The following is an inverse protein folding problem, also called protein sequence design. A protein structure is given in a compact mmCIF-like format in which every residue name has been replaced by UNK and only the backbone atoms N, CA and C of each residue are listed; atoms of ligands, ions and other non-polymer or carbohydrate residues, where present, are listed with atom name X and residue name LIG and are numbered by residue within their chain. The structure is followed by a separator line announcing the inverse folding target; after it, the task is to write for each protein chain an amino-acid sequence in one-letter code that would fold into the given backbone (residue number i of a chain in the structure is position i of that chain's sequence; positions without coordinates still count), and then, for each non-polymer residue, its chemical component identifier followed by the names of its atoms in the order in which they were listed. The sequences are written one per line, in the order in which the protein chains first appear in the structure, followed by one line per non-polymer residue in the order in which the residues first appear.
data_IF_114093039360
#
_entry.id   IF_114093039360
#
_cell.length_a   1.000
_cell.length_b   1.000
_cell.length_c   1.000
_cell.angle_alpha   90.00
_cell.angle_beta   90.00
_cell.angle_gamma   90.00
#
_symmetry.space_group_name_H-M   'P 1'
#
loop_
_entity.id
_entity.type
_entity.pdbx_description
1 polymer ?
#
# COMPACT_ATOMS: atom_id res chain seq x y z
N UNK A 1 7.89 -15.96 7.46
CA UNK A 1 9.04 -16.97 7.10
C UNK A 1 10.22 -15.26 7.68
N UNK A 2 10.90 -15.25 8.52
CA UNK A 2 11.44 -14.42 9.22
C UNK A 2 12.45 -13.50 8.93
N UNK A 3 12.56 -12.47 8.91
CA UNK A 3 13.31 -11.19 8.82
C UNK A 3 14.84 -11.29 9.58
N UNK A 4 15.18 -12.79 9.57
CA UNK A 4 16.04 -13.33 9.90
C UNK A 4 17.34 -13.49 8.55
N UNK A 5 17.07 -13.19 7.72
CA UNK A 5 17.77 -13.47 6.24
C UNK A 5 18.84 -11.79 6.13
N UNK A 6 18.26 -10.64 7.49
CA UNK A 6 18.68 -9.39 6.68
C UNK A 6 20.20 -9.01 8.02
N UNK A 7 20.72 -10.21 9.00
CA UNK A 7 21.85 -10.44 9.83
C UNK A 7 22.86 -10.49 9.01
N UNK A 8 22.94 -11.08 7.94
CA UNK A 8 24.20 -12.14 7.24
C UNK A 8 24.78 -11.53 6.17
N UNK A 9 24.28 -10.58 5.65
CA UNK A 9 24.53 -9.78 4.47
C UNK A 9 26.09 -9.38 4.46
N UNK A 10 26.67 -9.78 4.76
CA UNK A 10 28.43 -9.82 4.05
C UNK A 10 28.90 -9.89 2.95
N UNK A 11 28.48 -10.37 2.14
CA UNK A 11 28.59 -11.06 0.64
C UNK A 11 27.93 -10.34 -0.53
N UNK A 12 28.08 -10.36 -1.43
CA UNK A 12 27.33 -9.63 -2.69
C UNK A 12 26.18 -10.91 -3.12
N UNK A 13 26.09 -12.33 -3.16
CA UNK A 13 25.44 -12.85 -3.14
C UNK A 13 24.39 -13.59 -2.10
N UNK A 14 24.34 -12.82 -0.79
CA UNK A 14 23.66 -12.57 0.13
C UNK A 14 22.67 -11.40 -0.38
N UNK A 15 23.29 -10.62 -0.76
CA UNK A 15 22.86 -9.52 -1.23
C UNK A 15 21.45 -9.34 -1.92
N UNK A 16 21.91 -10.46 -3.54
CA UNK A 16 20.91 -10.69 -4.29
C UNK A 16 19.66 -11.28 -3.71
N UNK A 17 20.29 -12.68 -3.16
CA UNK A 17 18.84 -13.27 -2.29
C UNK A 17 18.12 -12.54 -1.38
N UNK A 18 18.25 -11.24 -1.11
CA UNK A 18 17.92 -10.67 -0.38
C UNK A 18 17.00 -10.00 -1.18
N UNK A 19 17.03 -9.12 -2.43
CA UNK A 19 16.41 -8.67 -3.03
C UNK A 19 15.59 -8.94 -3.73
N UNK A 20 15.49 -10.28 -3.98
CA UNK A 20 14.62 -11.32 -4.52
C UNK A 20 13.37 -11.93 -3.94
N UNK A 21 14.23 -11.75 -2.49
CA UNK A 21 13.00 -12.40 -1.34
C UNK A 21 11.71 -10.76 -1.08
N UNK A 22 12.43 -9.57 -1.14
CA UNK A 22 12.10 -8.57 -1.10
C UNK A 22 10.76 -8.33 -2.01
N UNK A 23 11.28 -8.51 -3.28
CA UNK A 23 10.61 -8.48 -4.63
C UNK A 23 9.06 -9.52 -4.56
N UNK A 24 9.48 -10.53 -4.57
CA UNK A 24 8.75 -11.55 -4.42
C UNK A 24 7.61 -11.61 -2.59
N UNK A 25 8.13 -11.14 -1.80
CA UNK A 25 7.28 -10.62 -0.95
C UNK A 25 5.95 -9.48 -1.52
N UNK A 26 6.92 -8.16 -2.35
CA UNK A 26 6.26 -7.15 -2.80
C UNK A 26 4.87 -7.99 -3.76
N UNK A 27 5.03 -8.83 -4.14
CA UNK A 27 4.57 -9.37 -5.17
C UNK A 27 3.27 -10.11 -4.43
N UNK A 28 3.67 -10.59 -3.50
CA UNK A 28 2.54 -11.56 -2.88
C UNK A 28 1.33 -10.39 -1.89
N UNK A 29 1.81 -9.41 -2.24
CA UNK A 29 1.02 -8.17 -1.23
C UNK A 29 0.21 -7.28 -2.31
N UNK A 30 0.32 -7.43 -3.45
CA UNK A 30 -0.53 -7.17 -4.91
C UNK A 30 -1.68 -8.30 -4.14
N UNK A 31 -1.46 -9.28 -4.44
CA UNK A 31 -2.78 -10.37 -3.80
C UNK A 31 -3.60 -10.08 -2.71
N UNK A 32 -3.07 -9.92 -1.62
CA UNK A 32 -3.55 -8.95 -0.57
C UNK A 32 -4.37 -8.10 -0.41
N UNK A 33 -3.81 -7.29 -1.76
CA UNK A 33 -4.81 -5.73 -2.23
C UNK A 33 -6.05 -6.00 -2.38
N UNK A 34 -5.75 -6.55 -3.80
CA UNK A 34 -6.59 -7.33 -4.38
C UNK A 34 -7.78 -8.07 -3.99
N UNK A 35 -7.67 -8.90 -2.69
CA UNK A 35 -9.11 -10.01 -2.49
C UNK A 35 -9.51 -9.20 -1.55
N UNK A 36 -8.87 -7.76 -0.40
CA UNK A 36 -9.33 -7.04 0.06
C UNK A 36 -10.91 -6.10 -0.26
N UNK A 37 -9.93 -5.81 -1.85
CA UNK A 37 -11.00 -4.57 -2.20
C UNK A 37 -11.97 -5.53 -3.34
N UNK A 38 -11.87 -7.07 -3.18
CA UNK A 38 -12.89 -7.76 -3.79
C UNK A 38 -14.09 -8.51 -2.88
N UNK A 39 -13.42 -8.26 -1.51
CA UNK A 39 -14.17 -8.57 -0.01
C UNK A 39 -15.19 -7.65 -0.14
N UNK A 40 -14.14 -6.35 0.01
CA UNK A 40 -15.24 -5.03 -0.09
C UNK A 40 -16.30 -4.48 -1.10
N UNK A 41 -16.06 -4.81 -2.24
CA UNK A 41 -16.66 -4.59 -2.94
C UNK A 41 -18.30 -5.49 -3.59
N UNK A 42 -18.52 -6.31 -2.42
CA UNK A 42 -19.43 -6.78 -2.15
C UNK A 42 -20.92 -5.96 -1.18
N UNK A 43 -20.39 -5.34 -0.78
CA UNK A 43 -21.16 -4.17 -0.06
C UNK A 43 -21.63 -3.07 -0.38
N UNK A 44 -22.53 -2.22 -0.03
CA UNK A 44 -22.74 -0.95 -0.93
C UNK A 44 -21.87 0.40 -0.56
N UNK A 45 -21.94 1.39 -0.67
CA UNK A 45 -20.75 2.05 -0.33
C UNK A 45 -20.74 2.77 1.22
N UNK A 46 -21.95 2.56 1.67
CA UNK A 46 -22.32 2.77 2.72
C UNK A 46 -21.89 4.39 4.08
N UNK A 47 -22.16 5.40 3.02
CA UNK A 47 -21.45 6.55 3.61
C UNK A 47 -21.60 6.66 4.71
N UNK A 48 -22.82 6.38 5.66
CA UNK A 48 -23.03 6.82 6.87
C UNK A 48 -22.11 6.39 8.03
N UNK A 49 -20.75 5.32 7.37
CA UNK A 49 -19.38 4.35 8.30
C UNK A 49 -18.53 6.09 8.39
N UNK A 50 -18.74 6.57 7.16
CA UNK A 50 -17.40 7.41 6.57
C UNK A 50 -17.70 8.96 7.48
N UNK A 51 -19.04 9.03 7.69
CA UNK A 51 -19.83 10.17 8.40
C UNK A 51 -19.49 10.39 10.30
N UNK A 52 -18.46 11.54 10.47
CA UNK A 52 -18.87 11.67 11.89
C UNK A 52 -19.90 12.25 12.83
N UNK A 53 -20.56 12.70 11.96
CA UNK A 53 -22.18 13.27 12.52
C UNK A 53 -23.03 11.81 12.66
N UNK A 54 -22.96 10.74 12.51
CA UNK A 54 -24.64 9.87 12.00
C UNK A 54 -24.32 8.94 13.17
N UNK A 55 -23.11 8.41 13.63
CA UNK A 55 -22.97 8.04 14.63
C UNK A 55 -22.75 7.83 16.12
N UNK A 56 -22.49 9.79 15.75
CA UNK A 56 -22.11 10.03 17.50
C UNK A 56 -20.59 9.66 18.44
N UNK A 57 -20.00 9.55 17.81
CA UNK A 57 -18.61 8.73 18.08
C UNK A 57 -17.80 9.69 18.34
N UNK A 58 -17.19 10.11 19.38
CA UNK A 58 -16.25 10.94 19.89
C UNK A 58 -14.52 10.34 19.90
N UNK A 59 -13.62 10.97 19.34
CA UNK A 59 -12.59 10.45 19.77
C UNK A 59 -11.93 10.64 21.52
N UNK A 60 -10.60 10.34 22.13
CA UNK A 60 -10.39 10.48 23.63
C UNK A 60 -10.60 11.77 23.81
N UNK A 61 -9.85 13.20 22.89
CA UNK A 61 -10.26 14.30 23.29
C UNK A 61 -11.71 15.14 22.36
N UNK A 62 -12.45 14.70 22.69
CA UNK A 62 -13.76 14.68 22.46
C UNK A 62 -14.56 15.20 21.00
N UNK A 63 -13.22 15.37 20.21
CA UNK A 63 -13.79 15.35 18.63
C UNK A 63 -14.68 14.80 17.85
N UNK A 64 -15.43 14.60 17.01
CA UNK A 64 -15.98 14.11 16.23
C UNK A 64 -15.71 12.99 15.09
N UNK A 65 -16.20 11.92 15.60
CA UNK A 65 -15.22 10.25 14.69
C UNK A 65 -16.16 9.34 13.97
N UNK A 66 -15.60 9.63 12.98
CA UNK A 66 -16.74 8.42 12.20
C UNK A 66 -16.54 7.23 12.62
N UNK A 67 -17.74 6.15 12.03
CA UNK A 67 -17.53 4.53 12.64
C UNK A 67 -16.36 3.88 11.85
N UNK A 68 -15.68 3.78 10.64
CA UNK A 68 -14.63 3.68 10.49
C UNK A 68 -13.10 4.15 11.39
N UNK A 69 -13.28 5.12 11.86
CA UNK A 69 -11.82 5.58 12.23
C UNK A 69 -12.23 4.82 13.92
N UNK A 70 -13.18 5.42 14.40
CA UNK A 70 -13.59 4.50 15.74
C UNK A 70 -13.04 3.09 15.95
N UNK A 71 -13.45 1.70 14.65
CA UNK A 71 -13.60 0.65 14.79
C UNK A 71 -12.07 0.13 13.92
N UNK A 72 -11.04 1.18 13.31
CA UNK A 72 -10.05 0.81 12.79
C UNK A 72 -8.83 1.29 14.46
N UNK A 73 -9.33 1.76 15.12
CA UNK A 73 -8.47 2.56 16.53
C UNK A 73 -8.82 1.59 17.27
N UNK A 74 -9.77 0.59 17.83
CA UNK A 74 -9.95 -0.38 18.33
C UNK A 74 -9.24 -1.76 18.12
N UNK A 75 -9.54 -1.77 16.25
CA UNK A 75 -8.95 -2.90 15.83
C UNK A 75 -7.40 -2.87 16.11
N UNK A 76 -6.36 -1.71 15.73
CA UNK A 76 -5.48 -1.30 16.01
C UNK A 76 -4.88 -1.82 17.40
N UNK A 77 -5.42 -1.27 18.76
CA UNK A 77 -5.42 -1.49 20.03
C UNK A 77 -5.08 -2.93 20.06
N UNK A 78 -6.35 -3.77 19.63
CA UNK A 78 -5.85 -5.22 19.62
C UNK A 78 -4.65 -5.94 19.51
N UNK A 79 -4.47 -5.35 17.69
CA UNK A 79 -3.38 -6.15 17.10
C UNK A 79 -2.15 -5.13 18.14
N UNK A 80 -1.88 -4.27 18.73
CA UNK A 80 -1.24 -3.94 19.15
C UNK A 80 -0.47 -4.69 20.47
N UNK A 81 -1.31 -5.21 21.12
CA UNK A 81 -1.34 -6.26 22.56
C UNK A 81 -0.56 -7.53 21.51
N UNK A 82 -0.95 -7.99 20.48
CA UNK A 82 -0.28 -8.96 19.85
C UNK A 82 1.37 -8.77 18.91
N UNK A 83 1.76 -7.08 19.51
CA UNK A 83 2.90 -7.08 18.82
C UNK A 83 3.08 -6.69 17.50
N UNK A 84 1.70 -6.58 16.70
CA UNK A 84 1.58 -6.68 15.27
C UNK A 84 2.48 -5.47 14.88
N UNK A 85 2.73 -4.08 15.51
CA UNK A 85 3.15 -2.79 14.97
C UNK A 85 4.73 -2.70 15.81
N UNK A 86 5.33 -3.74 16.17
CA UNK A 86 6.61 -4.14 16.38
C UNK A 86 7.39 -4.00 15.19
N UNK A 87 6.80 -4.65 14.59
CA UNK A 87 7.36 -4.86 13.03
C UNK A 87 8.08 -4.15 12.00
N UNK A 88 8.90 -3.91 11.60
CA UNK A 88 9.28 -3.02 10.90
C UNK A 88 8.41 -2.69 9.78
N UNK A 89 7.57 -3.29 9.30
CA UNK A 89 6.69 -2.86 8.24
C UNK A 89 5.36 -3.05 8.24
N UNK A 90 4.75 -2.92 9.48
CA UNK A 90 3.44 -2.90 10.10
C UNK A 90 4.11 -1.03 10.27
N UNK A 91 2.99 -0.30 9.84
CA UNK A 91 2.25 0.95 10.54
C UNK A 91 1.20 1.52 10.61
N UNK A 92 1.05 1.74 11.90
CA UNK A 92 -0.56 1.97 12.48
C UNK A 92 -1.19 3.45 11.90
N UNK A 93 -2.33 3.45 12.21
CA UNK A 93 -2.46 4.71 11.68
C UNK A 93 -2.73 5.66 12.83
N UNK A 94 -3.10 4.59 14.11
CA UNK A 94 -3.21 5.60 15.87
C UNK A 94 -2.63 5.52 16.56
N UNK A 95 -0.46 5.24 16.10
CA UNK A 95 0.36 5.17 16.81
C UNK A 95 0.23 5.80 18.31
N UNK A 96 -0.12 6.94 18.49
CA UNK A 96 -0.26 7.50 19.47
C UNK A 96 -0.91 7.19 21.13
N UNK A 97 -2.00 6.40 20.20
CA UNK A 97 -2.75 5.74 21.44
C UNK A 97 -3.09 4.25 21.65
N UNK A 98 -1.67 3.62 20.96
CA UNK A 98 -1.44 1.99 20.85
C UNK A 98 -1.44 1.75 22.27
N UNK A 99 -1.61 0.54 22.94
CA UNK A 99 -1.05 0.20 24.75
C UNK A 99 -0.06 -0.45 24.26
N UNK A 100 0.84 -0.87 25.20
CA UNK A 100 1.80 -1.82 24.96
C UNK A 100 1.70 -3.23 24.78
N UNK A 101 2.23 -4.15 24.07
CA UNK A 101 2.01 -5.51 23.52
C UNK A 101 2.16 -6.06 24.92
N UNK A 102 1.87 -6.97 25.16
CA UNK A 102 1.74 -8.09 25.85
C UNK A 102 2.26 -9.11 25.60
N UNK A 103 2.93 -9.39 24.65
CA UNK A 103 4.07 -10.62 24.42
C UNK A 103 5.21 -9.30 24.42
N UNK A 104 6.86 -10.38 24.34
CA UNK A 104 7.65 -9.56 24.52
C UNK A 104 8.52 -9.08 22.98
N UNK A 105 9.03 -7.96 23.06
CA UNK A 105 9.45 -7.74 22.10
C UNK A 105 10.68 -8.52 20.73
N UNK A 106 9.96 -8.86 19.96
CA UNK A 106 11.22 -9.14 19.34
C UNK A 106 12.50 -8.81 18.50
N UNK A 107 13.33 -8.94 18.50
CA UNK A 107 14.81 -8.26 18.32
C UNK A 107 15.00 -8.13 16.58
N UNK A 108 15.22 -7.13 16.17
CA UNK A 108 15.54 -6.79 14.84
C UNK A 108 16.84 -6.32 14.68
N UNK A 109 17.57 -6.55 13.58
CA UNK A 109 18.71 -5.60 13.22
C UNK A 109 18.24 -3.94 13.54
N UNK A 110 19.40 -3.35 14.24
CA UNK A 110 19.24 -2.03 14.22
C UNK A 110 19.30 -1.16 12.97
N UNK A 111 19.70 -1.47 11.53
CA UNK A 111 19.43 -0.82 10.40
C UNK A 111 18.25 -0.80 10.21
N UNK A 112 17.14 -1.72 10.35
CA UNK A 112 16.40 -1.63 10.27
C UNK A 112 15.16 -0.40 11.40
N UNK A 113 15.57 -0.42 12.27
CA UNK A 113 15.03 0.32 12.78
C UNK A 113 15.35 1.46 13.34
N UNK A 114 16.42 2.02 12.99
CA UNK A 114 17.02 3.44 12.54
C UNK A 114 15.88 4.35 12.10
N UNK A 115 15.15 4.07 10.91
CA UNK A 115 14.16 4.75 10.85
C UNK A 115 13.24 4.45 11.76
N UNK A 116 12.99 5.13 12.57
CA UNK A 116 12.14 5.18 13.78
C UNK A 116 10.64 5.32 13.22
N UNK A 117 9.41 4.17 13.14
CA UNK A 117 8.26 4.11 12.96
C UNK A 117 7.61 5.32 12.46
N UNK A 118 7.90 6.53 13.30
CA UNK A 118 7.42 7.87 13.32
C UNK A 118 7.46 8.73 12.32
N UNK A 119 8.94 8.24 11.78
CA UNK A 119 9.74 9.58 10.72
C UNK A 119 9.29 9.26 9.46
N UNK A 120 8.58 8.17 9.04
CA UNK A 120 7.81 8.07 7.61
C UNK A 120 6.62 7.39 7.67
N UNK A 121 5.60 8.25 7.90
CA UNK A 121 4.56 7.77 7.82
C UNK A 121 3.43 8.57 6.68
N UNK A 122 2.60 7.71 5.75
CA UNK A 122 1.84 8.50 4.74
C UNK A 122 0.07 7.55 5.10
N UNK A 123 -0.21 7.37 6.01
CA UNK A 123 -1.46 6.51 6.28
C UNK A 123 -2.54 7.60 6.50
N UNK A 124 -2.58 9.04 6.59
CA UNK A 124 -3.56 10.16 6.37
C UNK A 124 -3.67 10.48 4.95
N UNK A 125 -2.53 9.82 4.03
CA UNK A 125 -3.03 10.24 2.96
C UNK A 125 -3.59 9.12 1.85
N UNK A 126 -2.94 7.72 2.77
CA UNK A 126 -3.74 5.98 2.52
C UNK A 126 -5.30 6.11 2.90
N UNK A 127 -5.58 6.86 4.04
CA UNK A 127 -6.78 6.53 4.54
C UNK A 127 -7.74 7.59 3.69
N UNK A 128 -7.53 9.13 3.04
CA UNK A 128 -7.77 10.17 2.26
C UNK A 128 -8.35 9.41 1.20
N UNK A 129 -7.24 8.42 0.32
CA UNK A 129 -7.75 7.87 -0.63
C UNK A 129 -8.16 7.22 -0.25
N UNK A 130 -8.70 5.94 0.05
CA UNK A 130 -9.25 5.44 0.31
C UNK A 130 -10.50 5.57 0.23
N UNK A 131 -11.18 6.47 1.01
CA UNK A 131 -12.34 7.06 1.42
C UNK A 131 -13.10 7.94 0.40
N UNK A 132 -12.51 8.90 -0.32
CA UNK A 132 -12.45 10.09 -1.23
C UNK A 132 -12.21 9.28 -2.95
N UNK A 133 -11.67 8.20 -3.11
CA UNK A 133 -11.52 7.57 -4.89
C UNK A 133 -11.81 6.35 -4.80
N UNK A 134 -11.01 5.44 -3.72
CA UNK A 134 -11.14 4.00 -4.42
C UNK A 134 -12.84 3.41 -3.75
N UNK A 135 -13.39 4.03 -2.79
CA UNK A 135 -14.51 3.60 -2.34
C UNK A 135 -15.38 4.05 -3.12
N UNK A 136 -15.58 5.18 -3.80
CA UNK A 136 -16.25 5.76 -4.73
C UNK A 136 -16.30 4.81 -6.25
N UNK A 137 -15.82 4.52 -6.40
CA UNK A 137 -15.52 3.88 -7.92
C UNK A 137 -15.44 2.08 -7.58
N UNK A 138 -15.25 1.22 -6.32
CA UNK A 138 -15.42 -0.16 -6.34
C UNK A 138 -16.69 -0.32 -5.76
N UNK A 139 -17.06 0.55 -4.86
CA UNK A 139 -18.84 0.20 -4.52
C UNK A 139 -20.30 0.75 -5.18
N UNK A 140 -20.70 -0.13 -5.03
CA UNK A 140 -21.98 0.37 -5.59
C UNK A 140 -22.64 1.28 -4.53
N UNK A 141 -23.61 2.67 -5.37
CA UNK A 141 -23.92 3.53 -4.37
C UNK A 141 -25.37 2.82 -3.44
N UNK A 142 -25.20 3.93 -2.56
CA UNK A 142 -26.30 3.36 -1.53
C UNK A 142 -26.04 2.61 0.16
N UNK A 143 -26.97 2.49 0.71
CA UNK A 143 -26.99 1.70 1.62
C UNK A 143 -27.59 0.45 1.99
N UNK A 144 -26.82 -0.60 2.47
CA UNK A 144 -27.29 -1.81 2.58
C UNK A 144 -27.12 -2.47 4.36
N UNK A 145 -26.99 -1.70 5.17
CA UNK A 145 -26.94 -1.69 6.73
C UNK A 145 -25.92 -2.76 7.03
N UNK A 146 -24.92 -2.52 5.91
CA UNK A 146 -23.99 -4.07 6.15
C UNK A 146 -22.76 -3.32 6.81
N UNK A 147 -23.09 -2.19 7.95
CA UNK A 147 -21.75 -1.16 8.10
C UNK A 147 -20.64 -1.30 8.80
N UNK A 148 -21.08 -2.92 9.61
CA UNK A 148 -20.06 -3.85 10.26
C UNK A 148 -19.24 -4.39 9.52
N UNK A 149 -20.02 -5.14 8.85
CA UNK A 149 -18.75 -6.06 8.03
C UNK A 149 -17.96 -5.42 6.96
N UNK A 150 -18.68 -4.02 5.87
CA UNK A 150 -18.24 -2.80 5.70
C UNK A 150 -17.06 -2.37 5.88
N UNK A 151 -17.36 -1.95 7.28
CA UNK A 151 -15.62 -1.39 7.97
C UNK A 151 -14.51 -2.59 8.17
N UNK A 152 -15.12 -3.67 8.58
CA UNK A 152 -13.87 -4.65 8.55
C UNK A 152 -13.60 -4.53 7.46
N UNK A 153 -14.10 -5.31 6.48
CA UNK A 153 -13.11 -4.71 5.37
C UNK A 153 -12.50 -3.73 4.65
N UNK A 154 -12.83 -2.41 4.96
CA UNK A 154 -12.20 -1.11 4.62
C UNK A 154 -10.68 -1.33 5.72
N UNK A 155 -10.84 -1.37 6.78
CA UNK A 155 -9.70 -1.58 7.72
C UNK A 155 -8.71 -2.74 6.85
N UNK A 156 -9.35 -3.83 6.48
CA UNK A 156 -8.22 -4.77 5.99
C UNK A 156 -7.59 -4.42 4.84
N UNK A 157 -8.53 -3.44 4.01
CA UNK A 157 -7.96 -3.20 2.91
C UNK A 157 -6.61 -2.07 2.99
N UNK A 158 -7.35 -1.10 3.89
CA UNK A 158 -6.48 0.44 4.39
C UNK A 158 -4.85 -0.36 5.05
N UNK A 159 -5.35 -1.47 5.94
CA UNK A 159 -4.06 -2.05 6.11
C UNK A 159 -2.91 -2.69 5.52
N UNK A 160 -3.28 -3.80 4.09
CA UNK A 160 -2.80 -3.94 3.00
C UNK A 160 -2.24 -2.51 2.44
N UNK A 161 -2.94 -1.79 1.88
CA UNK A 161 -2.42 -0.60 1.38
C UNK A 161 -1.20 0.14 2.17
N UNK A 162 -1.28 0.97 3.09
CA UNK A 162 -0.69 0.88 4.26
C UNK A 162 1.06 0.33 4.30
N UNK A 163 0.87 -1.17 4.60
CA UNK A 163 1.87 -2.17 4.56
C UNK A 163 2.76 -2.33 3.22
N UNK A 164 2.03 -2.15 1.94
CA UNK A 164 2.85 -2.01 0.73
C UNK A 164 3.06 -0.83 0.53
N UNK A 165 2.32 0.15 0.87
CA UNK A 165 3.43 1.70 0.87
C UNK A 165 4.71 2.25 1.27
N UNK A 166 4.61 1.65 2.81
CA UNK A 166 5.67 1.93 3.71
C UNK A 166 6.76 0.83 3.49
N UNK A 167 6.37 -0.38 2.58
CA UNK A 167 7.30 -1.01 2.04
C UNK A 167 8.59 -0.59 1.30
N UNK A 168 8.38 0.76 0.89
CA UNK A 168 9.47 1.24 -0.14
C UNK A 168 9.90 1.97 0.83
N UNK A 169 10.54 2.10 1.82
CA UNK A 169 11.43 2.53 3.04
C UNK A 169 12.88 0.87 2.46
N UNK A 170 12.33 -0.05 2.32
CA UNK A 170 13.41 -1.37 2.35
C UNK A 170 14.11 -1.08 1.38
N UNK A 171 13.00 -0.94 0.33
CA UNK A 171 13.47 -0.78 -1.48
C UNK A 171 14.26 -0.02 -1.18
N UNK A 172 14.40 1.78 -0.42
CA UNK A 172 15.14 2.65 -0.35
C UNK A 172 16.16 2.96 0.41
N UNK A 173 16.33 1.61 1.00
CA UNK A 173 17.92 1.48 1.78
C UNK A 173 18.44 0.23 1.13
N UNK A 174 17.69 -0.45 0.40
CA UNK A 174 18.15 -1.31 -0.52
C UNK A 174 19.27 -0.72 -1.85
N UNK A 175 18.38 0.46 -2.71
CA UNK A 175 18.97 1.26 -3.67
C UNK A 175 20.58 2.37 -2.61
N UNK A 176 19.80 2.80 -1.56
CA UNK A 176 21.04 3.60 -0.10
C UNK A 176 22.32 2.62 -0.68
N UNK A 177 22.32 1.28 -0.44
CA UNK A 177 23.52 0.65 -0.13
C UNK A 177 24.01 0.45 -1.13
N UNK A 178 23.80 0.22 -2.21
CA UNK A 178 24.28 0.23 -3.54
C UNK A 178 25.10 1.48 -4.03
N UNK A 179 24.47 2.44 -3.60
CA UNK A 179 25.31 4.06 -3.92
C UNK A 179 24.99 4.80 -3.07
N UNK A 180 25.91 4.22 -1.94
CA UNK A 180 25.78 5.60 -0.94
C UNK A 180 25.96 6.86 -0.74
N UNK A 181 27.02 7.17 -1.34
CA UNK A 181 27.72 8.57 -2.17
C UNK A 181 26.99 9.09 -2.68
N UNK A 182 26.35 8.34 -3.91
CA UNK A 182 25.31 9.77 -4.56
C UNK A 182 24.58 10.10 -3.88
N UNK A 183 23.55 9.17 -3.05
CA UNK A 183 22.07 9.84 -2.05
C UNK A 183 22.93 10.44 -1.53
N UNK A 184 23.97 10.47 -0.38
CA UNK A 184 24.24 11.56 0.24
C UNK A 184 24.31 12.59 0.01
N UNK A 185 25.22 13.11 -1.18
CA UNK A 185 25.26 13.90 -2.09
C UNK A 185 24.07 14.50 -2.06
N UNK A 186 23.32 13.75 -2.65
CA UNK A 186 21.85 14.61 -3.24
C UNK A 186 20.74 15.08 -2.03
N UNK A 187 20.98 13.99 -1.01
CA UNK A 187 20.00 14.69 -0.18
C UNK A 187 20.59 15.64 0.77
N UNK A 188 21.76 15.71 0.73
CA UNK A 188 22.67 17.07 1.05
C UNK A 188 22.65 18.35 0.50
N UNK A 189 22.30 18.24 -0.69
CA UNK A 189 21.78 19.25 -1.45
C UNK A 189 20.76 19.89 -1.46
N UNK A 190 19.76 19.09 -1.22
CA UNK A 190 18.36 18.87 -1.08
C UNK A 190 18.09 18.64 -2.59
N UNK A 191 18.36 18.10 -3.27
CA UNK A 191 17.87 17.43 -4.98
C UNK A 191 16.99 16.63 -5.04
N UNK A 192 15.85 16.76 -4.66
CA UNK A 192 14.67 15.70 -4.39
C UNK A 192 14.47 15.18 -5.81
N UNK A 193 14.21 16.21 -6.64
CA UNK A 193 14.58 15.92 -8.49
C UNK A 193 15.31 14.74 -8.86
N UNK A 194 16.68 14.91 -8.09
CA UNK A 194 17.57 14.14 -8.72
C UNK A 194 17.35 12.68 -8.03
N UNK A 195 16.68 12.58 -6.79
CA UNK A 195 16.89 11.61 -6.11
C UNK A 195 15.56 10.70 -6.37
N UNK A 196 14.23 11.71 -6.57
CA UNK A 196 13.13 10.82 -7.47
C UNK A 196 13.42 10.43 -8.95
N UNK A 197 14.19 10.66 -9.71
CA UNK A 197 14.99 10.51 -10.99
C UNK A 197 15.77 8.80 -10.67
N UNK A 198 16.20 9.35 -8.99
CA UNK A 198 17.19 7.79 -9.17
C UNK A 198 16.39 6.31 -8.58
N UNK A 199 15.25 7.14 -7.82
CA UNK A 199 14.18 6.13 -7.55
C UNK A 199 13.13 5.46 -8.85
N UNK A 200 13.18 5.85 -9.42
CA UNK A 200 11.95 5.93 -10.83
C UNK A 200 12.61 5.15 -11.82
N UNK A 201 12.03 3.55 -11.87
CA UNK A 201 12.89 2.70 -13.17
C UNK A 201 11.12 2.28 -13.59
N UNK A 202 10.89 3.33 -15.12
CA UNK A 202 9.21 3.41 -15.69
C UNK A 202 9.63 2.42 -15.92
N UNK A 203 10.35 1.11 -16.47
CA UNK A 203 10.24 -0.30 -17.05
C UNK A 203 9.29 -1.16 -16.44
N UNK A 204 10.42 -0.94 -14.79
CA UNK A 204 9.46 -1.91 -13.97
C UNK A 204 8.37 -1.34 -12.84
N UNK A 205 7.68 -0.16 -13.22
CA UNK A 205 6.54 0.59 -12.79
C UNK A 205 5.61 -0.14 -13.76
N UNK A 206 5.95 -0.06 -14.98
CA UNK A 206 4.89 -0.68 -16.38
C UNK A 206 4.80 -1.88 -16.06
N UNK A 207 5.25 -2.82 -15.80
CA UNK A 207 5.40 -4.21 -15.15
C UNK A 207 5.01 -4.18 -14.05
N UNK A 208 4.59 -3.61 -12.92
CA UNK A 208 3.87 -3.59 -11.60
C UNK A 208 2.60 -3.21 -11.93
N UNK A 209 2.25 -2.12 -12.62
CA UNK A 209 0.91 -1.90 -13.00
C UNK A 209 -0.24 -3.25 -14.34
N UNK A 210 0.96 -3.79 -15.08
CA UNK A 210 0.46 -4.84 -15.58
C UNK A 210 0.33 -5.77 -14.86
N UNK A 211 1.36 -6.26 -14.51
CA UNK A 211 0.74 -7.40 -13.41
C UNK A 211 -0.62 -7.40 -12.57
N UNK A 212 -0.17 -6.41 -11.43
CA UNK A 212 -1.61 -5.87 -11.20
C UNK A 212 -2.94 -5.64 -11.65
N UNK A 213 -3.02 -5.22 -13.16
CA UNK A 213 -4.51 -5.38 -14.16
C UNK A 213 -4.47 -6.81 -14.26
N UNK A 214 -3.42 -7.41 -14.54
CA UNK A 214 -3.68 -9.11 -14.97
C UNK A 214 -4.16 -9.89 -13.74
N UNK A 215 -3.53 -9.62 -12.66
CA UNK A 215 -3.94 -10.74 -11.15
C UNK A 215 -5.46 -9.87 -10.80
N UNK A 216 -5.71 -8.54 -11.17
CA UNK A 216 -7.38 -8.56 -10.94
C UNK A 216 -8.31 -8.86 -12.19
N UNK A 217 -7.77 -8.90 -13.48
CA UNK A 217 -8.73 -9.59 -14.23
C UNK A 217 -8.98 -11.46 -13.87
N UNK A 218 -7.32 -11.92 -13.03
CA UNK A 218 -7.99 -13.17 -12.80
C UNK A 218 -8.87 -13.53 -11.69
N UNK A 219 -8.19 -12.88 -10.80
CA UNK A 219 -8.97 -13.23 -9.32
C UNK A 219 -10.01 -12.53 -9.39
N UNK A 220 -10.48 -11.35 -9.97
CA UNK A 220 -11.73 -10.80 -10.20
C UNK A 220 -12.85 -11.67 -10.54
N UNK A 221 -12.79 -12.25 -11.40
CA UNK A 221 -13.52 -12.95 -12.25
C UNK A 221 -14.90 -13.13 -11.60
N UNK A 222 -16.10 -13.14 -12.29
CA UNK A 222 -17.26 -13.65 -11.50
C UNK A 222 -17.13 -15.28 -12.57
N UNK A 223 -17.79 -16.40 -11.75
CA UNK A 223 -17.43 -17.45 -12.48
C UNK A 223 -18.99 -17.70 -12.38
N UNK A 224 -19.41 -17.17 -11.59
CA UNK A 224 -21.34 -17.68 -11.83
C UNK A 224 -22.01 -16.94 -12.80
N UNK A 225 -20.83 -15.99 -13.52
CA UNK A 225 -22.22 -15.80 -14.51
C UNK A 225 -23.19 -14.22 -13.89
N UNK A 226 -23.69 -13.83 -12.78
CA UNK A 226 -24.09 -13.74 -12.25
C UNK A 226 -23.89 -11.73 -12.35
N UNK A 227 -23.07 -11.39 -12.61
CA UNK A 227 -22.36 -9.97 -12.65
C UNK A 227 -21.56 -10.12 -14.38
N UNK A 228 -21.86 -8.85 -15.41
CA UNK A 228 -21.30 -8.80 -16.53
C UNK A 228 -19.55 -9.04 -16.61
N UNK A 229 -19.08 -9.76 -15.92
CA UNK A 229 -17.37 -10.41 -16.26
C UNK A 229 -16.44 -10.53 -14.98
N UNK A 230 -16.80 -9.41 -14.47
CA UNK A 230 -15.80 -9.34 -13.29
C UNK A 230 -16.80 -8.02 -11.77
N UNK A 231 -16.39 -9.14 -10.68
CA UNK A 231 -16.67 -8.63 -9.14
C UNK A 231 -15.74 -7.15 -8.70
N UNK A 232 -14.93 -7.02 -9.35
CA UNK A 232 -13.84 -5.53 -9.46
C UNK A 232 -13.56 -5.54 -10.97
N UNK A 233 -13.32 -4.21 -11.22
CA UNK A 233 -13.22 -3.43 -12.62
C UNK A 233 -11.44 -3.78 -12.44
N UNK A 234 -10.52 -4.34 -13.25
CA UNK A 234 -9.29 -4.57 -13.22
C UNK A 234 -8.52 -3.44 -13.39
N UNK A 235 -9.08 -2.67 -14.31
CA UNK A 235 -8.52 -1.14 -14.43
C UNK A 235 -8.59 -0.35 -13.00
N UNK A 236 -9.26 -0.68 -12.41
CA UNK A 236 -9.57 0.12 -10.72
C UNK A 236 -8.24 -0.08 -10.06
N UNK A 237 -7.83 -1.24 -9.93
CA UNK A 237 -6.84 -1.91 -9.35
C UNK A 237 -5.20 -1.13 -10.01
N UNK A 238 -5.06 -1.07 -11.53
CA UNK A 238 -4.16 -0.46 -12.10
C UNK A 238 -4.01 0.91 -11.65
N UNK A 239 -5.05 1.74 -12.09
CA UNK A 239 -5.69 3.09 -11.24
C UNK A 239 -4.96 3.35 -10.05
N UNK A 240 -5.75 2.48 -9.11
CA UNK A 240 -4.81 2.67 -7.73
C UNK A 240 -2.98 2.41 -7.99
N UNK A 241 -3.06 1.61 -8.45
CA UNK A 241 -1.14 1.22 -8.18
C UNK A 241 -0.89 2.60 -8.57
N UNK A 242 -1.50 2.83 -9.96
CA UNK A 242 -0.56 4.37 -10.53
C UNK A 242 -0.94 5.44 -10.36
N UNK A 243 -1.57 5.99 -9.65
CA UNK A 243 -1.89 7.26 -8.84
C UNK A 243 -2.06 7.45 -7.58
N UNK A 244 -1.90 6.20 -6.80
CA UNK A 244 -1.49 5.75 -5.12
C UNK A 244 -0.70 5.27 -4.99
N UNK A 245 -0.84 4.05 -5.17
CA UNK A 245 0.53 3.34 -4.25
C UNK A 245 1.87 3.59 -5.38
N UNK A 246 2.25 3.59 -5.92
CA UNK A 246 3.29 4.12 -6.69
C UNK A 246 3.47 5.24 -6.75
N UNK A 247 2.96 6.61 -6.29
CA UNK A 247 3.63 8.04 -6.36
C UNK A 247 3.81 7.75 -4.12
N UNK A 248 2.87 6.76 -3.42
CA UNK A 248 3.31 7.50 -2.21
C UNK A 248 4.23 6.64 -1.89
N UNK A 249 5.18 5.49 -2.62
CA UNK A 249 5.81 4.61 -2.27
C UNK A 249 7.34 5.42 -2.45
N UNK A 250 7.36 6.01 -3.36
CA UNK A 250 7.99 6.97 -3.89
C UNK A 250 8.20 8.41 -2.82
N UNK A 251 6.98 8.39 -2.21
CA UNK A 251 6.91 9.41 -1.31
C UNK A 251 8.16 9.01 0.22
N UNK A 252 7.69 7.59 0.46
CA UNK A 252 7.80 7.17 1.72
C UNK A 252 9.87 7.19 1.29
N UNK A 253 9.95 6.56 0.34
CA UNK A 253 11.26 6.20 -0.01
C UNK A 253 12.02 7.48 0.13
N UNK A 254 11.56 8.95 -0.71
CA UNK A 254 12.39 10.07 -0.45
C UNK A 254 12.39 10.59 0.74
N UNK A 255 11.23 10.51 1.70
CA UNK A 255 11.42 10.83 3.06
C UNK A 255 12.35 9.82 4.05
N UNK A 256 12.41 8.42 3.56
CA UNK A 256 13.35 7.50 4.31
C UNK A 256 14.87 8.04 4.16
N UNK A 257 15.36 8.17 2.87
CA UNK A 257 16.35 8.69 2.28
C UNK A 257 17.00 9.65 3.13
N UNK A 258 16.22 11.09 3.05
CA UNK A 258 16.40 12.35 3.80
C UNK A 258 16.46 11.84 5.65
N UNK A 259 15.85 11.02 5.94
CA UNK A 259 16.32 10.35 7.68
C UNK A 259 17.20 9.49 7.43
N UNK A 260 17.73 8.72 6.77
CA UNK A 260 18.86 7.93 6.86
C UNK A 260 19.91 8.73 6.46
N UNK A 261 19.98 9.89 6.12
CA UNK A 261 21.06 11.07 5.90
C UNK A 261 21.01 11.88 7.28
N UNK A 262 20.05 11.88 8.09
CA UNK A 262 20.31 13.02 9.11
C UNK A 262 19.61 14.33 8.91
N UNK A 263 19.06 14.34 7.53
CA UNK A 263 18.59 15.71 7.23
C UNK A 263 17.19 16.05 6.76
N UNK A 264 16.24 16.78 7.25
CA UNK A 264 14.86 17.07 7.15
C UNK A 264 14.43 16.67 5.80
N UNK A 265 13.38 16.04 6.16
CA UNK A 265 12.64 15.70 4.69
C UNK A 265 12.08 17.18 4.15
N UNK A 266 12.02 17.33 2.76
CA UNK A 266 11.37 18.57 1.96
C UNK A 266 9.87 18.45 2.31
N UNK A 267 8.88 19.37 2.34
CA UNK A 267 7.14 18.94 2.33
C UNK A 267 6.98 18.24 0.49
N UNK A 268 6.03 17.74 1.00
CA UNK A 268 5.92 16.84 0.09
C UNK A 268 5.33 17.56 -1.13
N UNK A 269 4.64 18.34 -1.19
CA UNK A 269 3.63 19.58 -2.33
C UNK A 269 5.58 19.63 -3.23
N UNK A 270 6.28 19.81 -2.68
CA UNK A 270 7.29 20.52 -3.70
C UNK A 270 7.85 19.62 -4.94
N UNK A 271 7.65 18.25 -4.71
CA UNK A 271 8.15 17.09 -5.18
C UNK A 271 7.03 15.69 -6.01
N UNK A 272 5.99 15.73 -5.04
CA UNK A 272 4.96 14.79 -5.07
C UNK A 272 4.00 14.46 -6.36
N UNK A 273 4.15 15.91 -7.09
CA UNK A 273 3.89 15.40 -8.79
C UNK A 273 4.98 14.72 -9.95
N UNK A 274 6.59 14.90 -9.09
CA UNK A 274 7.50 14.14 -9.86
C UNK A 274 7.27 12.87 -9.42
N UNK A 275 6.38 11.73 -8.22
CA UNK A 275 6.43 10.87 -7.69
C UNK A 275 5.31 10.39 -8.51
N UNK A 276 4.22 11.21 -9.41
CA UNK A 276 3.59 10.40 -10.24
C UNK A 276 4.27 10.34 -11.66
N UNK A 277 5.27 10.02 -11.69
CA UNK A 277 5.95 10.16 -13.20
C UNK A 277 5.40 10.14 -14.51
N UNK A 278 5.70 9.83 -15.53
CA UNK A 278 5.20 9.60 -16.99
C UNK A 278 4.83 8.27 -17.68
N UNK A 279 3.35 7.99 -16.48
CA UNK A 279 2.53 6.97 -16.40
C UNK A 279 1.88 6.41 -17.52
N UNK A 280 2.05 8.02 -18.58
CA UNK A 280 0.42 8.06 -19.80
C UNK A 280 0.83 6.82 -20.68
N UNK A 281 1.18 5.31 -20.43
CA UNK A 281 1.53 4.21 -21.33
C UNK A 281 0.20 3.55 -20.70
N UNK A 282 -0.82 4.10 -20.15
CA UNK A 282 -2.57 3.22 -19.97
C UNK A 282 -3.48 3.62 -20.20
N UNK A 283 -3.27 4.93 -20.52
CA UNK A 283 -4.11 5.97 -21.64
C UNK A 283 -4.01 5.83 -23.00
N UNK A 284 -2.86 4.65 -23.58
CA UNK A 284 -3.47 4.12 -24.93
C UNK A 284 -4.36 2.86 -25.01
N UNK A 285 -5.44 2.74 -25.51
CA UNK A 285 -6.02 1.44 -25.12
C UNK A 285 -5.53 -0.15 -26.08
N UNK A 286 -4.60 0.52 -27.13
CA UNK A 286 -3.96 -0.63 -27.79
C UNK A 286 -2.98 -1.01 -27.10
N UNK A 287 -2.48 -0.12 -25.93
CA UNK A 287 -1.21 -1.19 -24.68
C UNK A 287 -1.99 -2.15 -23.47
N UNK A 288 -3.65 -1.66 -23.76
CA UNK A 288 -4.40 -2.51 -23.08
C UNK A 288 -5.05 -3.81 -24.05
N UNK A 289 -4.94 -3.64 -24.89
CA UNK A 289 -5.38 -4.92 -25.68
C UNK A 289 -4.31 -6.10 -25.88
N UNK A 290 -2.51 -5.65 -25.75
CA UNK A 290 -1.92 -6.04 -25.75
C UNK A 290 -1.59 -7.08 -24.52
N UNK A 291 -2.48 -6.59 -23.97
CA UNK A 291 -2.63 -7.36 -22.38
C UNK A 291 -3.46 -8.43 -22.44
N UNK A 292 -2.94 -9.85 -23.49
CA UNK A 292 -3.63 -10.88 -23.88
C UNK A 292 -4.10 -10.88 -22.09
N UNK A 293 -5.36 -11.09 -21.59
CA UNK A 293 -6.42 -11.93 -20.47
C UNK A 293 -5.75 -13.68 -21.25
N UNK A 294 -4.95 -14.17 -20.52
CA UNK A 294 -5.08 -15.38 -21.21
C UNK A 294 -6.54 -15.99 -21.17
N UNK A 295 -6.94 -16.57 -22.35
CA UNK A 295 -7.97 -17.07 -22.55
C UNK A 295 -8.39 -18.52 -21.80
N UNK A 296 -8.19 -18.14 -20.30
CA UNK A 296 -8.71 -19.82 -19.58
C UNK A 296 -10.02 -20.02 -19.21
N UNK A 297 -11.92 -19.51 -19.95
CA UNK A 297 -12.77 -19.96 -19.55
C UNK A 297 -13.77 -19.65 -21.14
N UNK A 298 -12.88 -19.56 -22.00
CA UNK A 298 -13.33 -19.69 -23.12
C UNK A 298 -13.93 -20.73 -23.94
N UNK A 299 -13.54 -22.32 -23.48
CA UNK A 299 -13.81 -23.26 -23.46
C UNK A 299 -14.89 -23.93 -22.80
N UNK A 300 -14.82 -23.67 -21.46
CA UNK A 300 -16.13 -24.00 -20.88
C UNK A 300 -17.41 -24.18 -20.86
N UNK A 301 -17.54 -22.85 -21.78
CA UNK A 301 -19.20 -22.83 -22.97
C UNK A 301 -19.35 -24.05 -23.71
N UNK A 302 -18.53 -24.86 -24.17
CA UNK A 302 -18.72 -25.78 -25.24
C UNK A 302 -19.16 -26.87 -24.63
N UNK A 303 -18.58 -26.97 -23.54
CA UNK A 303 -19.22 -28.91 -23.14
C UNK A 303 -19.63 -28.88 -21.72
N UNK A 304 -20.89 -28.09 -21.59
CA UNK A 304 -22.32 -28.39 -20.71
C UNK A 304 -23.43 -28.52 -21.76
#
# INVERSE_FOLDING_TARGET
MSIFAFSLCKSLSLFFSLFTLLFLYIISTEETIIFALIERSQYRKNYAIYDPKVHKLRNVYGAPQSFLEYMLLETEKLHSKVRRYTSPEEHPFYASYLPTPILPELSYPQQILLTGKSAVDVNSEVMRWYVEKIIDRLCKAGDDEQHGSSVLCDIAAMQALSRRIHYGKFVAESKFLKDPHTYTEYVKQGNVTAIVDLLTNVEVERRVLRRAFVKASTYGQDITGTTEGYKIDPMLIADIYRDMIIPLTKDVEVRYLFHRVGVAPPTPDTYYSRCRGPLDAFDDPKALEELQVPPVIANAKKNL
#
